data_IF_824518682957
#
_entry.id   IF_824518682957
#
_cell.length_a   1.000
_cell.length_b   1.000
_cell.length_c   1.000
_cell.angle_alpha   90.00
_cell.angle_beta   90.00
_cell.angle_gamma   90.00
#
_symmetry.space_group_name_H-M   'P 1'
#
loop_
_entity.id
_entity.type
_entity.pdbx_description
1 polymer ?
#
# COMPACT_ATOMS: atom_id res chain seq x y z
N UNK A 1 -21.73 24.20 -14.84
CA UNK A 1 -21.24 23.05 -15.88
C UNK A 1 -20.06 24.06 -15.75
N UNK A 2 -18.77 23.92 -15.13
CA UNK A 2 -17.49 24.32 -15.35
C UNK A 2 -17.04 23.42 -16.82
N UNK A 3 -16.22 24.17 -17.66
CA UNK A 3 -15.63 23.71 -18.60
C UNK A 3 -14.74 23.32 -18.56
N UNK A 4 -14.19 21.65 -19.18
CA UNK A 4 -13.39 21.13 -18.80
C UNK A 4 -12.58 20.56 -20.33
N UNK A 5 -12.33 21.17 -21.05
CA UNK A 5 -11.86 21.28 -22.47
C UNK A 5 -11.53 22.29 -22.83
N UNK A 6 -10.08 22.95 -22.34
CA UNK A 6 -9.15 23.45 -22.63
C UNK A 6 -8.07 23.02 -23.01
N UNK A 7 -7.33 22.94 -24.06
CA UNK A 7 -5.87 22.24 -24.23
C UNK A 7 -5.26 21.19 -24.96
N UNK A 8 -5.90 21.14 -25.97
CA UNK A 8 -5.81 20.16 -26.57
C UNK A 8 -4.19 20.61 -27.97
N UNK A 9 -3.16 20.66 -27.13
CA UNK A 9 -1.82 20.69 -28.18
C UNK A 9 -2.05 19.53 -29.14
N UNK A 10 -2.21 20.09 -30.32
CA UNK A 10 -2.31 18.67 -31.46
C UNK A 10 -1.03 18.13 -31.54
N UNK A 11 -0.48 17.22 -30.89
CA UNK A 11 0.40 16.23 -31.12
C UNK A 11 0.41 15.69 -32.76
N UNK A 12 1.22 16.13 -33.70
CA UNK A 12 1.19 15.49 -35.04
C UNK A 12 0.49 14.11 -34.82
N UNK A 13 -0.27 13.96 -35.60
CA UNK A 13 -1.38 12.52 -36.20
C UNK A 13 0.32 11.56 -36.89
N UNK A 14 1.30 11.29 -35.89
CA UNK A 14 2.13 9.85 -36.08
C UNK A 14 1.64 9.13 -35.70
N UNK A 15 1.77 7.68 -36.41
CA UNK A 15 1.29 6.32 -35.42
C UNK A 15 1.85 6.32 -34.30
N UNK A 16 2.63 6.51 -33.86
CA UNK A 16 3.41 7.06 -32.10
C UNK A 16 2.47 7.79 -31.83
N UNK A 17 2.04 8.68 -32.01
CA UNK A 17 1.43 9.77 -31.04
C UNK A 17 0.00 9.06 -30.90
N UNK A 18 -0.51 8.53 -31.86
CA UNK A 18 -2.03 7.95 -31.76
C UNK A 18 -1.78 6.72 -30.11
N UNK A 19 -0.40 5.74 -30.34
CA UNK A 19 -0.47 4.66 -29.49
C UNK A 19 -0.26 5.45 -28.17
N UNK A 20 0.57 6.41 -28.27
CA UNK A 20 0.93 7.13 -26.75
C UNK A 20 -0.06 7.94 -26.55
N UNK A 21 -0.89 8.21 -26.72
CA UNK A 21 -2.65 8.83 -26.46
C UNK A 21 -3.13 7.65 -25.85
N UNK A 22 -3.55 7.08 -26.38
CA UNK A 22 -4.03 5.47 -25.43
C UNK A 22 -3.63 4.83 -24.26
N UNK A 23 -1.98 4.97 -23.96
CA UNK A 23 -1.41 4.24 -23.08
C UNK A 23 -1.46 5.30 -21.93
N UNK A 24 -1.12 6.93 -22.26
CA UNK A 24 -1.27 7.99 -21.27
C UNK A 24 -2.85 7.98 -20.53
N UNK A 25 -4.04 7.63 -21.24
CA UNK A 25 -5.34 7.08 -20.45
C UNK A 25 -5.34 6.17 -19.76
N UNK A 26 -4.34 5.24 -19.69
CA UNK A 26 -4.42 3.66 -19.09
C UNK A 26 -3.31 3.77 -18.33
N UNK A 27 -2.57 4.38 -17.89
CA UNK A 27 -0.95 4.49 -17.75
C UNK A 27 -0.76 6.39 -17.49
N UNK A 28 -1.28 7.22 -16.73
CA UNK A 28 -1.18 8.30 -16.84
C UNK A 28 0.00 8.97 -16.00
N UNK A 29 0.64 7.78 -14.78
CA UNK A 29 1.80 7.81 -14.02
C UNK A 29 2.92 8.08 -14.42
N UNK A 30 3.12 7.25 -16.19
CA UNK A 30 4.17 6.84 -16.74
C UNK A 30 5.09 7.80 -17.71
N UNK A 31 5.96 7.26 -17.87
CA UNK A 31 6.83 8.35 -18.98
C UNK A 31 6.77 7.97 -20.67
N UNK A 32 6.91 8.56 -21.47
CA UNK A 32 7.26 8.01 -23.23
C UNK A 32 8.26 8.57 -23.51
N UNK A 33 9.58 9.28 -22.93
CA UNK A 33 9.62 9.99 -23.77
C UNK A 33 10.98 9.34 -24.70
N UNK A 34 11.28 7.79 -23.96
CA UNK A 34 12.13 7.03 -24.65
C UNK A 34 11.48 6.05 -25.34
N UNK A 35 11.98 5.44 -26.10
CA UNK A 35 11.69 4.05 -27.02
C UNK A 35 11.33 2.85 -26.23
N UNK A 36 12.21 2.94 -25.72
CA UNK A 36 12.39 1.13 -24.80
C UNK A 36 11.09 1.57 -23.29
N UNK A 37 11.16 2.86 -22.72
CA UNK A 37 9.54 2.80 -22.09
C UNK A 37 8.79 3.06 -22.92
N UNK A 38 8.74 3.19 -23.94
CA UNK A 38 7.17 2.89 -24.97
C UNK A 38 6.87 1.45 -25.01
N UNK A 39 7.67 1.26 -25.35
CA UNK A 39 7.46 -0.55 -25.72
C UNK A 39 7.45 -1.46 -24.62
N UNK A 40 7.91 -0.92 -23.37
CA UNK A 40 7.99 -2.02 -21.95
C UNK A 40 6.04 -1.59 -21.63
N UNK A 41 5.79 -0.24 -21.49
CA UNK A 41 4.83 -0.28 -20.80
C UNK A 41 3.39 -0.38 -22.85
N UNK A 42 4.00 -0.49 -23.13
CA UNK A 42 3.02 -0.67 -24.90
C UNK A 42 2.65 -2.96 -24.26
N UNK A 43 4.14 -3.59 -23.85
CA UNK A 43 4.31 -4.78 -23.48
C UNK A 43 3.05 -4.90 -22.19
N UNK A 44 3.42 -4.07 -21.31
CA UNK A 44 2.00 -4.40 -19.76
C UNK A 44 0.19 -4.24 -20.77
N UNK A 45 0.36 -2.72 -21.57
CA UNK A 45 -0.31 -2.96 -21.81
C UNK A 45 -1.39 -3.92 -22.56
N UNK A 46 -0.46 -4.87 -23.47
CA UNK A 46 -1.09 -5.98 -24.02
C UNK A 46 -1.12 -7.05 -23.28
N UNK A 47 -0.04 -7.03 -22.47
CA UNK A 47 -0.45 -8.35 -21.58
C UNK A 47 -1.98 -8.16 -20.48
N UNK A 48 -2.25 -7.00 -20.20
CA UNK A 48 -3.51 -6.63 -19.38
C UNK A 48 -4.70 -7.12 -20.33
N UNK A 49 -4.54 -6.35 -21.28
CA UNK A 49 -5.54 -6.67 -22.36
C UNK A 49 -5.76 -8.07 -22.23
N UNK A 50 -4.72 -9.08 -23.24
CA UNK A 50 -5.03 -10.53 -22.72
C UNK A 50 -5.41 -10.93 -21.48
N UNK A 51 -4.96 -10.84 -20.58
CA UNK A 51 -5.41 -11.25 -18.99
C UNK A 51 -6.90 -10.70 -19.44
N UNK A 52 -7.30 -10.10 -19.18
CA UNK A 52 -8.90 -9.46 -19.40
C UNK A 52 -9.25 -10.15 -20.44
N UNK A 53 -8.93 -10.39 -21.96
CA UNK A 53 -9.60 -11.07 -22.88
C UNK A 53 -10.08 -12.52 -22.23
N UNK A 54 -8.94 -13.09 -21.90
CA UNK A 54 -8.99 -14.28 -21.23
C UNK A 54 -9.98 -14.92 -20.14
N UNK A 55 -10.07 -13.98 -19.18
CA UNK A 55 -11.12 -13.86 -18.38
C UNK A 55 -12.35 -13.67 -19.03
N UNK A 56 -12.56 -12.85 -19.71
CA UNK A 56 -13.79 -12.77 -20.53
C UNK A 56 -14.19 -13.47 -20.96
N UNK A 57 -13.62 -14.44 -21.94
CA UNK A 57 -13.60 -15.54 -22.65
C UNK A 57 -14.06 -16.71 -22.04
N UNK A 58 -13.33 -17.05 -20.69
CA UNK A 58 -13.56 -17.72 -19.86
C UNK A 58 -14.79 -17.60 -19.34
N UNK A 59 -15.36 -16.49 -18.68
CA UNK A 59 -16.82 -16.17 -18.37
C UNK A 59 -18.13 -16.35 -19.28
N UNK A 60 -17.91 -15.75 -20.74
CA UNK A 60 -18.50 -16.18 -21.72
C UNK A 60 -18.60 -17.89 -22.36
N UNK A 61 -17.42 -17.93 -22.62
CA UNK A 61 -17.40 -20.00 -22.39
C UNK A 61 -18.15 -20.60 -21.23
N UNK A 62 -18.60 -20.42 -20.18
CA UNK A 62 -18.92 -20.91 -18.91
C UNK A 62 -20.12 -20.58 -19.00
N UNK A 63 -20.82 -19.54 -19.42
CA UNK A 63 -21.81 -18.88 -19.55
C UNK A 63 -23.00 -19.76 -20.85
N UNK A 64 -21.77 -19.64 -22.06
CA UNK A 64 -22.51 -20.57 -23.01
C UNK A 64 -22.63 -22.22 -23.39
N UNK A 65 -21.86 -22.53 -22.21
CA UNK A 65 -21.85 -23.88 -21.55
C UNK A 65 -23.14 -24.38 -20.90
N UNK A 66 -23.41 -22.95 -19.70
CA UNK A 66 -24.92 -23.36 -18.87
C UNK A 66 -25.83 -23.06 -19.85
N UNK A 67 -25.97 -22.25 -21.34
CA UNK A 67 -27.22 -22.05 -21.54
C UNK A 67 -27.41 -23.57 -22.63
N UNK A 68 -26.27 -24.35 -23.20
CA UNK A 68 -26.46 -24.92 -23.80
C UNK A 68 -27.23 -26.47 -22.92
N UNK A 69 -25.87 -26.83 -21.82
CA UNK A 69 -26.71 -27.69 -20.81
C UNK A 69 -27.96 -27.50 -20.34
N UNK A 70 -28.47 -26.20 -20.27
CA UNK A 70 -29.79 -25.98 -19.92
C UNK A 70 -30.32 -25.03 -20.34
N UNK A 71 -31.25 -25.42 -21.53
CA UNK A 71 -32.06 -24.55 -22.40
C UNK A 71 -32.87 -23.88 -21.71
N UNK A 72 -33.55 -24.98 -20.54
CA UNK A 72 -34.52 -23.86 -19.34
C UNK A 72 -34.15 -23.19 -18.85
N UNK A 73 -33.21 -23.12 -18.25
CA UNK A 73 -32.57 -21.79 -17.41
C UNK A 73 -31.97 -20.82 -18.26
N UNK A 74 -31.54 -20.79 -19.70
CA UNK A 74 -31.26 -20.48 -20.96
C UNK A 74 -32.69 -19.05 -21.32
N UNK A 75 -33.99 -19.54 -21.18
CA UNK A 75 -34.81 -19.07 -21.73
C UNK A 75 -35.43 -18.04 -20.14
N UNK A 76 -35.22 -18.88 -19.22
CA UNK A 76 -35.52 -18.10 -17.67
C UNK A 76 -34.91 -17.00 -17.96
N UNK A 77 -33.53 -17.35 -17.93
CA UNK A 77 -32.38 -15.87 -17.61
C UNK A 77 -33.10 -14.66 -18.47
N UNK A 78 -33.22 -15.21 -20.11
CA UNK A 78 -33.32 -14.23 -21.20
C UNK A 78 -34.75 -13.44 -20.94
N UNK A 79 -35.52 -13.96 -20.48
CA UNK A 79 -37.27 -13.52 -20.12
C UNK A 79 -36.97 -12.25 -18.29
N UNK A 80 -35.70 -12.46 -17.73
CA UNK A 80 -35.63 -12.27 -16.21
C UNK A 80 -34.76 -10.58 -16.88
N UNK A 81 -34.10 -10.83 -17.79
CA UNK A 81 -33.24 -9.74 -18.33
C UNK A 81 -34.34 -8.73 -19.47
N UNK A 82 -35.20 -9.18 -19.92
CA UNK A 82 -36.30 -8.56 -20.25
C UNK A 82 -37.16 -7.66 -19.48
N UNK A 83 -36.95 -8.10 -18.17
CA UNK A 83 -37.83 -7.24 -16.88
C UNK A 83 -39.03 -8.12 -16.64
N UNK A 84 -39.26 -9.26 -17.04
CA UNK A 84 -40.09 -10.23 -15.95
C UNK A 84 -39.72 -10.86 -14.42
N UNK A 85 -40.92 -10.62 -13.88
CA UNK A 85 -41.24 -11.22 -12.41
C UNK A 85 -40.20 -12.37 -12.51
N UNK A 86 -39.00 -12.49 -12.24
CA UNK A 86 -38.74 -13.75 -11.92
C UNK A 86 -39.13 -14.76 -11.25
N UNK A 87 -40.14 -14.94 -10.03
CA UNK A 87 -41.03 -15.72 -9.47
C UNK A 87 -41.92 -16.61 -10.87
N UNK A 88 -42.40 -15.76 -11.73
CA UNK A 88 -43.50 -15.85 -12.63
C UNK A 88 -42.53 -16.41 -13.72
N UNK A 89 -41.46 -16.20 -14.29
CA UNK A 89 -40.51 -16.89 -15.10
C UNK A 89 -40.06 -18.31 -14.47
N UNK A 90 -39.81 -17.92 -13.03
CA UNK A 90 -39.10 -19.53 -12.93
C UNK A 90 -40.54 -20.31 -13.09
N UNK A 91 -41.74 -20.33 -12.47
CA UNK A 91 -42.66 -21.39 -13.00
C UNK A 91 -43.17 -21.24 -14.08
N UNK A 92 -42.71 -20.25 -15.23
CA UNK A 92 -42.73 -21.10 -16.91
C UNK A 92 -41.86 -21.67 -17.22
N UNK A 93 -40.82 -21.51 -17.15
CA UNK A 93 -39.30 -22.35 -17.99
C UNK A 93 -39.20 -23.69 -16.53
N UNK A 94 -39.46 -23.43 -15.63
CA UNK A 94 -39.39 -24.98 -14.79
C UNK A 94 -40.44 -25.75 -13.87
N UNK A 95 -41.57 -25.31 -13.97
CA UNK A 95 -42.90 -25.55 -13.85
C UNK A 95 -43.38 -25.05 -12.30
N UNK A 96 -44.63 -25.59 -12.02
CA UNK A 96 -45.19 -25.29 -10.60
C UNK A 96 -44.33 -26.53 -9.45
N UNK A 97 -43.85 -26.95 -9.75
CA UNK A 97 -43.08 -28.20 -9.09
C UNK A 97 -42.02 -27.94 -8.21
N UNK A 98 -41.84 -27.02 -8.57
CA UNK A 98 -40.87 -26.05 -8.01
C UNK A 98 -41.47 -25.19 -6.64
N UNK A 99 -42.46 -25.18 -6.81
CA UNK A 99 -43.45 -24.37 -5.73
C UNK A 99 -44.28 -26.13 -4.44
N UNK A 100 -44.11 -26.69 -5.38
CA UNK A 100 -44.89 -27.99 -4.61
C UNK A 100 -43.38 -28.98 -3.94
N UNK A 101 -42.40 -28.06 -3.82
CA UNK A 101 -41.44 -28.16 -2.61
C UNK A 101 -41.78 -28.12 -1.17
N UNK A 102 -42.85 -27.96 -1.01
CA UNK A 102 -44.04 -27.90 0.13
C UNK A 102 -44.38 -29.26 0.48
N UNK A 103 -44.76 -30.04 -0.59
CA UNK A 103 -45.16 -31.41 -0.13
C UNK A 103 -44.23 -32.65 0.19
N UNK A 104 -42.79 -31.98 -0.24
CA UNK A 104 -41.57 -32.77 -0.14
C UNK A 104 -40.85 -32.70 1.41
N UNK A 105 -40.92 -33.16 2.16
CA UNK A 105 -40.56 -32.91 3.22
C UNK A 105 -38.69 -32.85 3.49
N UNK A 106 -37.61 -33.05 2.78
CA UNK A 106 -36.65 -33.67 2.55
C UNK A 106 -36.14 -32.56 1.78
N UNK A 107 -36.71 -32.36 0.64
CA UNK A 107 -36.64 -30.42 0.13
C UNK A 107 -36.77 -29.55 0.39
N UNK A 108 -38.02 -29.72 1.17
CA UNK A 108 -38.84 -28.29 2.46
C UNK A 108 -37.10 -28.44 3.15
N UNK A 109 -36.34 -29.33 3.64
CA UNK A 109 -35.71 -29.10 4.82
C UNK A 109 -34.33 -28.59 3.86
N UNK A 110 -33.84 -28.97 3.19
CA UNK A 110 -32.87 -28.40 2.07
C UNK A 110 -33.01 -27.18 1.59
N UNK A 111 -34.31 -26.47 0.97
CA UNK A 111 -34.45 -24.84 1.25
C UNK A 111 -34.25 -24.27 2.50
N UNK A 112 -35.00 -24.88 3.40
CA UNK A 112 -34.87 -24.21 4.79
C UNK A 112 -33.44 -24.10 5.25
N UNK A 113 -32.17 -24.80 4.89
CA UNK A 113 -31.18 -25.09 5.44
C UNK A 113 -30.52 -23.95 4.62
N UNK A 114 -30.64 -23.67 3.26
CA UNK A 114 -30.17 -22.48 2.28
C UNK A 114 -30.77 -21.41 2.71
N UNK A 115 -32.04 -21.40 2.76
CA UNK A 115 -32.70 -19.98 3.60
C UNK A 115 -32.05 -19.88 4.77
N UNK A 116 -31.84 -20.37 6.42
CA UNK A 116 -31.13 -19.97 7.16
C UNK A 116 -29.86 -19.44 6.95
N UNK A 117 -28.99 -20.03 6.23
CA UNK A 117 -27.82 -19.78 5.46
C UNK A 117 -27.50 -18.61 4.92
N UNK A 118 -28.66 -18.16 4.20
CA UNK A 118 -28.79 -16.42 3.32
C UNK A 118 -29.06 -15.76 4.34
N UNK A 119 -29.89 -16.05 5.72
CA UNK A 119 -30.22 -14.96 6.75
C UNK A 119 -29.45 -14.84 7.29
N UNK A 120 -28.68 -15.17 7.41
CA UNK A 120 -27.18 -15.56 8.63
C UNK A 120 -26.26 -14.62 7.86
N UNK A 121 -26.12 -14.92 6.51
CA UNK A 121 -24.92 -13.61 5.60
C UNK A 121 -25.61 -12.65 5.66
N UNK A 122 -26.86 -12.59 5.13
CA UNK A 122 -27.61 -11.05 5.11
C UNK A 122 -27.33 -10.55 6.44
N UNK A 123 -27.23 -11.11 7.93
CA UNK A 123 -27.33 -10.12 9.11
C UNK A 123 -26.06 -9.94 9.26
N UNK A 124 -24.79 -11.13 9.22
CA UNK A 124 -23.46 -10.57 9.33
C UNK A 124 -23.04 -9.39 8.09
N UNK A 125 -23.37 -9.37 7.00
CA UNK A 125 -23.12 -8.00 6.09
C UNK A 125 -24.07 -7.20 6.65
N UNK A 126 -25.03 -7.22 7.13
CA UNK A 126 -25.71 -5.80 8.23
C UNK A 126 -25.07 -5.24 8.78
N UNK A 127 -24.65 -6.26 9.52
CA UNK A 127 -23.48 -6.20 11.43
C UNK A 127 -22.65 -5.67 10.86
N UNK A 128 -21.31 -6.09 9.76
CA UNK A 128 -20.12 -5.66 9.68
C UNK A 128 -20.19 -4.13 8.87
N UNK A 129 -21.44 -3.36 7.78
CA UNK A 129 -21.91 -2.59 7.53
C UNK A 129 -22.33 -1.25 8.27
N UNK A 130 -22.95 -1.62 9.09
CA UNK A 130 -23.11 -1.05 10.31
C UNK A 130 -22.14 -0.40 10.80
N UNK A 131 -21.38 -2.19 11.55
CA UNK A 131 -19.27 -1.39 12.29
C UNK A 131 -18.87 -0.24 11.26
N UNK A 132 -18.65 -0.56 10.43
CA UNK A 132 -18.30 0.13 9.12
C UNK A 132 -18.31 1.86 9.41
N UNK A 133 -19.77 1.69 9.14
CA UNK A 133 -20.55 3.23 9.12
C UNK A 133 -20.44 3.73 10.14
N UNK A 134 -20.37 3.14 11.78
CA UNK A 134 -19.89 3.18 13.36
C UNK A 134 -18.22 4.51 12.91
N UNK A 135 -17.74 3.07 12.88
CA UNK A 135 -16.31 3.22 12.92
C UNK A 135 -15.96 4.79 11.66
N UNK A 136 -16.26 4.71 10.89
CA UNK A 136 -16.18 5.88 9.91
C UNK A 136 -16.61 7.20 10.30
N UNK A 137 -17.63 7.32 11.19
CA UNK A 137 -18.29 8.59 12.03
C UNK A 137 -17.12 8.80 13.25
N UNK A 138 -16.91 7.81 13.71
CA UNK A 138 -15.43 7.87 14.85
C UNK A 138 -14.42 8.62 14.12
N UNK A 139 -13.88 7.69 13.02
CA UNK A 139 -12.35 7.72 12.60
C UNK A 139 -12.04 9.03 11.98
N UNK A 140 -13.52 9.88 11.25
CA UNK A 140 -13.32 11.56 10.56
C UNK A 140 -13.06 12.02 11.77
N UNK A 141 -13.67 12.73 13.10
CA UNK A 141 -12.81 13.06 13.92
C UNK A 141 -11.49 12.68 14.34
N UNK A 142 -10.71 11.72 14.41
CA UNK A 142 -9.56 11.10 15.13
C UNK A 142 -8.72 11.44 13.90
N UNK A 143 -8.93 11.50 12.53
CA UNK A 143 -8.56 11.77 11.64
C UNK A 143 -8.06 13.91 11.36
N UNK A 144 -9.46 14.25 11.63
CA UNK A 144 -9.11 15.58 11.70
C UNK A 144 -8.29 16.42 12.68
N UNK A 145 -8.54 15.65 13.84
CA UNK A 145 -7.35 15.77 14.91
C UNK A 145 -5.63 15.39 14.78
N UNK A 146 -5.91 14.45 14.26
CA UNK A 146 -4.29 14.15 13.66
C UNK A 146 -3.75 14.68 13.09
N UNK A 147 -4.14 15.08 11.38
CA UNK A 147 -3.88 16.20 10.59
C UNK A 147 -3.66 17.68 11.53
N UNK A 148 -4.38 18.00 12.35
CA UNK A 148 -4.16 19.21 12.98
C UNK A 148 -3.05 18.72 13.76
N UNK A 149 -2.37 17.91 14.84
CA UNK A 149 -1.86 18.28 15.53
C UNK A 149 -0.08 18.09 14.86
N UNK A 150 0.03 17.19 13.74
CA UNK A 150 0.14 17.34 12.91
C UNK A 150 0.99 18.62 12.12
N UNK A 151 -0.19 19.55 11.94
CA UNK A 151 0.04 20.63 11.15
C UNK A 151 -0.10 20.35 9.44
N UNK A 152 -0.45 19.08 8.87
CA UNK A 152 -0.33 19.06 8.01
C UNK A 152 -1.18 19.56 7.06
N UNK A 153 -0.78 19.60 5.86
CA UNK A 153 -1.56 20.63 4.32
C UNK A 153 -2.43 19.21 4.49
N UNK A 154 -3.86 19.86 3.19
CA UNK A 154 -4.43 18.93 3.07
C UNK A 154 -3.90 18.20 1.69
N UNK A 155 -3.44 18.53 0.77
CA UNK A 155 -2.03 17.58 -0.16
C UNK A 155 -1.14 16.68 0.71
N UNK A 156 -0.61 17.25 1.88
CA UNK A 156 0.44 16.48 2.24
C UNK A 156 -0.97 14.88 3.11
N UNK A 157 -1.56 15.45 4.04
CA UNK A 157 -2.38 14.24 4.18
C UNK A 157 -2.81 13.53 3.50
N UNK A 158 -3.72 13.75 1.80
CA UNK A 158 -4.04 12.81 0.91
C UNK A 158 -3.22 11.50 0.64
N UNK A 159 -2.03 12.23 0.23
CA UNK A 159 -0.77 11.36 0.40
C UNK A 159 -0.06 10.60 1.23
N UNK A 160 -0.43 11.07 3.04
CA UNK A 160 -0.23 9.87 3.74
C UNK A 160 -1.42 9.26 3.78
N UNK A 161 -2.49 9.46 3.70
CA UNK A 161 -3.65 8.58 3.62
C UNK A 161 -3.64 7.19 2.01
N UNK A 162 -2.74 8.07 1.36
CA UNK A 162 -2.89 7.26 -0.05
C UNK A 162 -1.37 5.63 0.30
N UNK A 163 -0.51 6.11 1.01
CA UNK A 163 0.67 5.73 1.68
C UNK A 163 0.01 4.12 2.61
N UNK A 164 -0.93 4.97 3.44
CA UNK A 164 -1.73 4.14 4.40
C UNK A 164 -2.33 2.85 3.79
N UNK A 165 -3.24 3.61 2.60
CA UNK A 165 -4.15 2.33 1.93
C UNK A 165 -3.25 1.20 1.24
N UNK A 166 -2.61 1.76 0.29
CA UNK A 166 -1.37 0.78 -0.64
C UNK A 166 -0.91 -0.11 0.70
N UNK A 167 0.25 0.41 1.78
CA UNK A 167 0.34 -0.86 2.80
C UNK A 167 -0.78 -1.56 3.33
N UNK A 168 -1.94 -1.26 3.17
CA UNK A 168 -2.81 -2.15 3.97
C UNK A 168 -3.65 -2.92 3.12
N UNK A 169 -3.18 -2.81 1.74
CA UNK A 169 -3.58 -3.39 0.51
C UNK A 169 -2.94 -4.48 0.44
N UNK A 170 -1.54 -4.75 0.56
CA UNK A 170 -0.13 -5.65 0.60
C UNK A 170 -0.51 -6.45 1.64
N UNK A 171 -0.93 -5.89 3.13
CA UNK A 171 -1.23 -6.43 4.19
C UNK A 171 -2.31 -7.57 3.89
N UNK A 172 -3.31 -6.84 3.60
CA UNK A 172 -4.97 -7.99 3.20
C UNK A 172 -4.22 -9.03 2.34
N UNK A 173 -3.98 -8.94 1.42
CA UNK A 173 -3.24 -9.73 0.47
C UNK A 173 -2.03 -10.83 0.92
N UNK A 174 -1.94 -10.65 1.41
CA UNK A 174 -0.60 -11.37 2.24
C UNK A 174 0.75 -10.99 1.60
N UNK A 175 0.76 -9.89 0.92
CA UNK A 175 1.82 -9.77 -0.10
C UNK A 175 2.83 -9.18 0.87
N UNK A 176 3.88 -9.90 1.40
CA UNK A 176 4.89 -9.25 2.29
C UNK A 176 6.25 -9.11 1.77
N UNK A 177 6.39 -7.84 0.69
CA UNK A 177 7.45 -7.11 0.37
C UNK A 177 8.68 -7.01 0.95
N UNK A 178 10.29 -7.24 1.21
CA UNK A 178 11.06 -6.60 2.19
C UNK A 178 10.96 -4.96 2.44
N UNK A 179 10.23 -4.37 1.35
CA UNK A 179 10.30 -2.65 1.36
C UNK A 179 8.69 -2.60 2.60
N UNK A 180 7.84 -3.05 2.71
CA UNK A 180 6.67 -3.39 3.17
C UNK A 180 7.08 -3.76 4.75
N UNK A 181 8.15 -4.91 4.86
CA UNK A 181 8.28 -5.21 6.39
C UNK A 181 9.54 -4.27 6.77
N UNK A 182 10.22 -3.64 5.78
CA UNK A 182 11.08 -2.54 6.07
C UNK A 182 10.52 -1.63 7.03
N UNK A 183 9.67 -1.14 5.88
CA UNK A 183 8.46 -0.05 6.34
C UNK A 183 7.79 -0.13 7.94
N UNK A 184 7.42 -1.04 8.22
CA UNK A 184 6.48 -1.51 9.45
C UNK A 184 7.41 -1.30 10.39
N UNK A 185 8.91 -2.01 10.26
CA UNK A 185 9.83 -2.01 11.16
C UNK A 185 10.33 -0.43 11.74
N UNK A 186 10.23 0.22 10.66
CA UNK A 186 10.62 1.13 11.15
C UNK A 186 9.63 2.34 11.71
N UNK A 187 8.87 1.85 11.42
CA UNK A 187 7.51 2.46 12.02
C UNK A 187 7.72 2.13 13.98
N UNK A 188 7.59 0.72 13.95
CA UNK A 188 7.89 0.01 15.60
C UNK A 188 8.64 0.96 15.95
N UNK A 189 10.15 0.98 15.26
CA UNK A 189 11.27 1.29 16.40
C UNK A 189 11.76 2.93 16.12
N UNK A 190 10.52 3.94 15.69
CA UNK A 190 11.09 5.07 15.08
C UNK A 190 11.25 5.70 16.49
N UNK A 191 10.62 6.01 17.62
CA UNK A 191 10.82 6.79 18.97
C UNK A 191 12.62 5.99 19.18
N UNK A 192 12.47 4.91 19.19
CA UNK A 192 13.78 4.62 20.24
C UNK A 192 14.63 5.13 19.19
N UNK A 193 15.02 4.53 18.03
CA UNK A 193 15.75 4.88 16.37
C UNK A 193 16.39 6.40 17.00
N UNK A 194 15.23 7.39 17.13
CA UNK A 194 15.49 9.06 17.28
C UNK A 194 15.93 9.01 18.44
N UNK A 195 16.17 8.22 19.70
CA UNK A 195 16.41 8.52 21.24
C UNK A 195 18.08 8.17 21.45
N UNK A 196 18.25 6.67 20.46
CA UNK A 196 19.25 6.40 20.29
C UNK A 196 20.63 7.26 19.30
N UNK A 197 19.46 7.91 18.55
CA UNK A 197 20.71 9.16 17.54
C UNK A 197 20.73 10.74 17.94
N UNK A 198 19.82 10.61 19.35
CA UNK A 198 20.16 11.81 19.96
C UNK A 198 21.10 11.61 20.72
N UNK A 199 21.31 10.46 21.88
CA UNK A 199 22.53 10.03 22.45
C UNK A 199 24.05 9.77 21.79
N UNK A 200 23.83 9.28 21.05
CA UNK A 200 24.94 9.23 19.72
C UNK A 200 25.15 10.59 19.76
N UNK A 201 24.74 11.41 19.22
CA UNK A 201 24.99 12.31 18.74
C UNK A 201 25.74 13.54 19.56
N UNK A 202 24.95 13.34 20.94
CA UNK A 202 25.67 13.85 22.32
C UNK A 202 27.06 13.44 22.26
N UNK A 203 26.96 12.14 22.30
CA UNK A 203 28.20 12.04 23.27
C UNK A 203 29.58 12.16 21.71
N UNK A 204 29.31 11.84 20.58
CA UNK A 204 29.76 12.25 19.82
C UNK A 204 30.31 13.66 19.19
N UNK A 205 29.40 14.93 20.07
CA UNK A 205 29.57 16.33 20.12
C UNK A 205 30.40 16.53 21.31
N UNK A 206 30.37 15.68 21.93
CA UNK A 206 31.28 15.95 23.69
C UNK A 206 32.60 15.39 23.39
N UNK A 207 32.69 14.63 22.38
CA UNK A 207 33.99 13.84 21.86
C UNK A 207 34.66 14.59 21.19
N UNK A 208 34.35 15.33 20.33
CA UNK A 208 34.58 16.50 19.29
C UNK A 208 34.66 17.73 20.07
N UNK A 209 34.17 18.21 20.98
CA UNK A 209 34.47 19.43 21.37
C UNK A 209 36.15 19.06 22.71
N UNK A 210 36.03 17.82 22.95
CA UNK A 210 37.05 16.91 23.84
C UNK A 210 38.18 17.19 22.81
N UNK A 211 38.12 16.43 21.95
CA UNK A 211 38.96 16.45 20.60
C UNK A 211 40.29 17.91 20.72
N UNK A 212 38.97 19.03 19.78
CA UNK A 212 38.97 20.17 19.70
C UNK A 212 39.78 21.07 20.58
N UNK A 213 39.28 20.99 21.97
CA UNK A 213 40.15 21.43 23.24
C UNK A 213 41.45 21.19 23.10
N UNK A 214 41.80 19.99 23.27
CA UNK A 214 43.27 19.21 23.72
C UNK A 214 43.99 20.09 22.23
N UNK A 215 43.81 20.40 21.05
CA UNK A 215 44.50 20.39 19.65
C UNK A 215 44.44 22.24 19.97
N UNK A 216 43.62 22.66 20.88
CA UNK A 216 44.04 23.99 20.99
C UNK A 216 44.99 24.27 22.09
N UNK A 217 44.73 23.17 23.20
CA UNK A 217 45.97 23.42 24.18
C UNK A 217 47.23 23.01 23.93
N UNK A 218 47.51 22.03 22.85
CA UNK A 218 48.55 21.14 22.41
C UNK A 218 48.93 22.60 21.32
N UNK A 219 48.28 23.51 20.41
CA UNK A 219 49.11 24.74 20.33
C UNK A 219 49.39 25.52 20.80
N UNK A 220 48.70 25.72 21.77
CA UNK A 220 49.36 26.83 23.29
C UNK A 220 50.41 26.71 23.54
N UNK A 221 50.92 24.95 23.99
CA UNK A 221 51.70 24.88 24.73
C UNK A 221 52.73 24.91 23.67
N UNK A 222 52.47 24.37 22.25
CA UNK A 222 53.93 24.85 21.34
C UNK A 222 54.48 26.68 20.77
N UNK A 223 53.51 27.47 21.10
CA UNK A 223 53.71 28.82 20.98
C UNK A 223 54.31 29.31 22.36
N UNK A 224 53.96 28.44 23.62
CA UNK A 224 55.06 28.82 25.33
C UNK A 224 56.11 28.44 24.53
N UNK A 225 56.54 26.95 24.43
CA UNK A 225 58.03 26.76 24.10
C UNK A 225 58.50 27.07 22.72
N UNK A 226 58.34 27.69 22.42
CA UNK A 226 59.45 28.97 21.24
C UNK A 226 59.95 30.68 21.93
N UNK A 227 59.34 30.77 23.40
CA UNK A 227 60.12 31.85 24.40
C UNK A 227 60.94 31.57 25.02
N UNK A 228 61.25 30.02 25.23
CA UNK A 228 62.87 30.24 26.33
C UNK A 228 62.96 29.16 25.82
N UNK A 229 64.41 29.40 25.13
CA UNK A 229 65.16 28.45 24.77
C UNK A 229 66.57 28.75 24.74
N UNK A 230 67.25 29.15 26.29
CA UNK A 230 68.74 29.38 26.60
C UNK A 230 68.78 28.78 27.91
N UNK A 231 69.65 27.94 28.28
CA UNK A 231 69.76 27.40 29.59
C UNK A 231 69.94 25.95 30.43
N UNK A 232 70.57 24.51 29.28
CA UNK A 232 71.75 23.67 30.02
C UNK A 232 71.33 23.46 31.48
N UNK A 233 71.37 22.03 30.85
CA UNK A 233 72.03 21.11 31.85
C UNK A 233 71.58 19.81 32.24
N UNK A 234 71.15 18.42 31.71
CA UNK A 234 71.53 17.59 32.46
C UNK A 234 70.89 16.64 33.57
N UNK A 235 70.82 15.67 33.57
CA UNK A 235 69.82 14.46 33.79
C UNK A 235 70.29 14.00 35.14
N UNK A 236 69.61 13.62 36.38
CA UNK A 236 69.48 12.69 37.10
C UNK A 236 68.61 12.21 38.07
N UNK A 237 68.57 10.87 38.28
CA UNK A 237 67.88 9.56 38.91
C UNK A 237 66.05 8.85 38.65
N UNK A 238 66.16 7.93 38.05
CA UNK A 238 65.41 6.79 38.77
C UNK A 238 63.92 6.59 38.17
N UNK A 239 64.62 5.03 36.49
CA UNK A 239 63.55 4.45 36.57
C UNK A 239 63.27 3.38 37.47
N UNK A 240 61.89 4.01 38.24
CA UNK A 240 61.12 2.36 38.48
C UNK A 240 59.82 2.29 37.72
N UNK A 241 59.88 1.27 37.17
CA UNK A 241 58.85 0.49 36.66
C UNK A 241 58.16 0.33 37.81
N UNK A 242 56.56 0.03 38.25
CA UNK A 242 56.09 -0.39 38.98
C UNK A 242 55.10 -1.15 37.57
N UNK A 243 55.09 -2.34 38.22
CA UNK A 243 54.45 -3.75 37.75
C UNK A 243 53.73 -3.21 37.14
N UNK A 244 52.99 -4.00 36.09
CA UNK A 244 51.32 -3.86 35.99
C UNK A 244 50.42 -5.02 36.57
N UNK A 245 49.22 -4.74 36.82
CA UNK A 245 48.58 -5.54 37.28
C UNK A 245 47.71 -6.84 36.59
N UNK A 246 48.45 -6.42 35.16
CA UNK A 246 47.65 -7.18 34.24
C UNK A 246 48.73 -8.59 33.90
N UNK A 247 50.08 -8.43 34.83
CA UNK A 247 50.73 -9.50 34.64
C UNK A 247 50.93 -10.85 35.47
N UNK A 248 49.46 -11.33 36.17
CA UNK A 248 49.23 -12.06 36.26
C UNK A 248 47.87 -13.03 36.13
#
# INVERSE_FOLDING_TARGET
MKNFYENDETLPETSRGVIVKRLIKHFPDRNFDSDDELFEVLASYDADLDERFEKLRKDQTKLAQIFTSNPKMAGFISTVIEGEDPLIACVRYFGGDVLQCAYDEDRLMQLRKENDAYLDRMQTYAKTEKEIEENWKVSAKSIERFKEAKGMTDEEFDMFIEKVCHLCEHVFMCDFSYEVLDTLFKGVNYDTDIDLAEQTGEVKGRNQRIIFSKDKSDAATSQSLKTDSSADLTPMFGLRRRKSVWDM
#
